data_IF_744620166665
#
_entry.id   IF_744620166665
#
_cell.length_a   1.000
_cell.length_b   1.000
_cell.length_c   1.000
_cell.angle_alpha   90.00
_cell.angle_beta   90.00
_cell.angle_gamma   90.00
#
_symmetry.space_group_name_H-M   'P 1'
#
loop_
_entity.id
_entity.type
_entity.pdbx_description
1 polymer ?
#
# COMPACT_ATOMS: atom_id res chain seq x y z
N UNK A 1 -36.14 -14.67 -8.82
CA UNK A 1 -35.23 -15.22 -8.20
C UNK A 1 -34.87 -13.35 -7.55
N UNK A 2 -34.88 -14.27 -6.21
CA UNK A 2 -35.16 -13.28 -4.97
C UNK A 2 -33.80 -12.46 -4.40
N UNK A 3 -32.68 -11.28 -4.79
CA UNK A 3 -31.73 -11.00 -4.36
C UNK A 3 -31.43 -10.33 -3.02
N UNK A 4 -30.91 -11.47 -2.26
CA UNK A 4 -30.95 -10.99 -0.35
C UNK A 4 -30.14 -9.82 -0.35
N UNK A 5 -30.97 -8.48 0.54
CA UNK A 5 -29.63 -7.54 0.76
C UNK A 5 -28.95 -8.03 1.84
N UNK A 6 -27.61 -8.00 2.08
CA UNK A 6 -26.51 -8.02 2.93
C UNK A 6 -26.70 -7.17 3.98
N UNK A 7 -27.16 -7.39 5.10
CA UNK A 7 -27.36 -6.15 6.25
C UNK A 7 -25.65 -6.28 6.85
N UNK A 8 -24.98 -5.51 6.27
CA UNK A 8 -23.84 -5.21 7.17
C UNK A 8 -23.82 -5.00 8.77
N UNK A 9 -23.77 -5.94 9.36
CA UNK A 9 -24.00 -5.18 11.22
C UNK A 9 -22.26 -4.39 11.38
N UNK A 10 -22.52 -3.06 11.53
CA UNK A 10 -21.36 -2.80 12.18
C UNK A 10 -21.47 -2.95 13.47
N UNK A 11 -20.49 -3.80 13.60
CA UNK A 11 -20.00 -4.63 15.46
C UNK A 11 -18.97 -3.59 15.95
N UNK A 12 -20.10 -2.83 16.65
CA UNK A 12 -20.03 -1.79 17.86
C UNK A 12 -19.22 -2.58 18.61
N UNK A 13 -17.82 -2.31 18.73
CA UNK A 13 -16.95 -2.81 19.97
C UNK A 13 -17.41 -1.92 21.18
N UNK A 14 -17.86 -1.99 22.01
CA UNK A 14 -18.41 -1.64 23.47
C UNK A 14 -17.32 -1.69 24.48
N UNK A 15 -15.96 -0.89 23.97
CA UNK A 15 -15.23 -0.71 25.00
C UNK A 15 -15.86 0.16 26.75
N UNK A 16 -15.78 -0.64 27.92
CA UNK A 16 -16.94 -0.49 28.99
C UNK A 16 -15.32 0.67 29.35
N UNK A 17 -16.04 1.59 29.73
CA UNK A 17 -15.72 2.94 30.16
C UNK A 17 -14.87 3.82 29.85
N UNK A 18 -15.51 4.18 28.89
CA UNK A 18 -15.36 6.13 28.49
C UNK A 18 -15.97 6.68 29.37
N UNK A 19 -15.59 7.36 30.06
CA UNK A 19 -16.22 8.73 31.22
C UNK A 19 -16.02 9.54 30.18
N UNK A 20 -16.73 10.20 29.86
CA UNK A 20 -17.12 11.36 28.82
C UNK A 20 -16.74 12.66 29.17
N UNK A 21 -16.43 13.76 28.75
CA UNK A 21 -15.60 15.14 29.24
C UNK A 21 -17.12 15.62 29.84
N UNK A 22 -17.79 15.41 29.74
CA UNK A 22 -18.86 16.03 30.75
C UNK A 22 -18.93 15.64 31.95
N UNK A 23 -18.73 13.98 32.47
CA UNK A 23 -18.56 14.02 33.91
C UNK A 23 -17.38 14.40 34.68
N UNK A 24 -16.50 15.06 33.32
CA UNK A 24 -15.56 16.10 34.08
C UNK A 24 -15.52 17.59 34.26
N UNK A 25 -16.28 17.93 33.85
CA UNK A 25 -16.94 19.37 33.23
C UNK A 25 -17.80 19.67 34.04
N UNK A 26 -18.90 18.48 34.96
CA UNK A 26 -19.76 18.43 35.60
C UNK A 26 -19.34 18.59 37.04
N UNK A 27 -18.06 17.65 37.61
CA UNK A 27 -17.38 18.09 38.47
C UNK A 27 -16.46 19.31 38.30
N UNK A 28 -15.78 19.85 37.29
CA UNK A 28 -15.13 21.28 37.83
C UNK A 28 -15.84 22.31 38.12
N UNK A 29 -17.20 22.21 37.94
CA UNK A 29 -17.73 23.89 38.52
C UNK A 29 -18.12 23.68 39.71
N UNK A 30 -18.29 22.50 40.92
CA UNK A 30 -18.88 22.39 41.74
C UNK A 30 -17.36 22.85 42.81
N UNK A 31 -16.42 22.56 42.48
CA UNK A 31 -14.99 22.36 43.45
C UNK A 31 -14.37 23.45 43.37
N UNK A 32 -14.31 24.19 42.42
CA UNK A 32 -13.82 25.87 42.31
C UNK A 32 -14.55 26.97 42.64
N UNK A 33 -15.72 26.91 42.96
CA UNK A 33 -16.57 28.09 43.35
C UNK A 33 -16.08 29.04 44.90
N UNK A 34 -15.73 28.09 46.04
CA UNK A 34 -15.36 28.70 47.35
C UNK A 34 -14.46 28.66 48.13
N UNK A 35 -13.25 28.27 47.45
CA UNK A 35 -12.11 27.93 48.56
C UNK A 35 -10.34 27.95 47.68
N UNK A 36 -10.19 29.38 47.55
CA UNK A 36 -8.64 29.53 47.43
C UNK A 36 -7.93 29.91 48.14
N UNK A 37 -6.72 29.19 48.41
CA UNK A 37 -5.71 29.78 49.27
C UNK A 37 -5.30 28.84 50.68
N UNK A 38 -4.47 29.18 51.77
CA UNK A 38 -3.66 28.41 52.91
C UNK A 38 -5.45 27.79 53.73
N UNK A 39 -6.29 28.47 54.39
CA UNK A 39 -7.03 27.69 54.68
C UNK A 39 -7.89 26.61 54.05
N UNK A 40 -7.47 25.78 53.12
CA UNK A 40 -7.85 24.63 52.59
C UNK A 40 -7.94 23.17 53.81
N UNK A 41 -9.01 22.59 53.68
CA UNK A 41 -8.41 21.23 54.30
C UNK A 41 -8.25 20.44 54.59
N UNK A 42 -7.60 19.69 55.29
CA UNK A 42 -6.53 17.95 54.82
C UNK A 42 -7.58 17.38 53.26
N UNK A 43 -9.04 17.37 53.86
CA UNK A 43 -10.22 16.71 53.16
C UNK A 43 -9.75 16.83 51.76
N UNK A 44 -9.63 18.56 51.72
CA UNK A 44 -9.77 19.47 50.55
C UNK A 44 -8.70 19.27 49.60
N UNK A 45 -7.79 19.28 50.38
CA UNK A 45 -6.31 19.08 49.77
C UNK A 45 -6.11 17.70 49.43
N UNK A 46 -6.53 16.30 50.29
CA UNK A 46 -6.73 15.22 49.50
C UNK A 46 -7.73 14.73 48.27
N UNK A 47 -9.06 15.38 48.41
CA UNK A 47 -9.69 15.59 47.05
C UNK A 47 -9.02 15.97 46.02
N UNK A 48 -8.56 17.22 45.93
CA UNK A 48 -8.18 18.24 44.89
C UNK A 48 -6.81 17.19 44.32
N UNK A 49 -6.08 16.38 45.02
CA UNK A 49 -4.70 15.82 44.95
C UNK A 49 -5.25 14.10 43.99
N UNK A 50 -6.77 13.86 44.35
CA UNK A 50 -7.23 12.68 43.60
C UNK A 50 -7.87 12.92 42.47
N UNK A 51 -8.09 13.61 42.66
CA UNK A 51 -8.70 14.41 41.19
C UNK A 51 -7.24 14.53 40.17
N UNK A 52 -6.51 15.27 40.45
CA UNK A 52 -5.42 16.02 39.76
C UNK A 52 -4.75 14.26 39.42
N UNK A 53 -4.41 13.05 40.28
CA UNK A 53 -4.07 12.10 40.04
C UNK A 53 -4.79 11.45 38.81
N UNK A 54 -6.28 11.11 38.67
CA UNK A 54 -7.42 10.87 37.61
C UNK A 54 -6.86 11.72 36.57
N UNK A 55 -7.01 13.17 36.37
CA UNK A 55 -6.34 14.01 35.21
C UNK A 55 -5.10 13.12 34.45
N UNK A 56 -4.02 13.24 35.56
CA UNK A 56 -2.89 12.74 34.74
C UNK A 56 -2.59 12.02 34.35
N UNK A 57 -3.40 10.50 35.07
CA UNK A 57 -3.36 9.63 34.48
C UNK A 57 -4.04 8.94 33.58
N UNK A 58 -5.12 9.86 32.85
CA UNK A 58 -6.03 10.16 31.37
C UNK A 58 -5.07 10.95 30.57
N UNK A 59 -4.24 11.31 30.65
CA UNK A 59 -2.91 12.23 29.86
C UNK A 59 -2.23 11.32 29.88
N UNK A 60 -1.52 10.73 30.77
CA UNK A 60 -0.59 9.45 30.19
C UNK A 60 -1.31 8.51 28.90
N UNK A 61 -2.36 7.61 29.78
CA UNK A 61 -2.96 6.64 29.10
C UNK A 61 -2.70 7.30 27.39
N UNK A 62 -3.18 8.84 27.20
CA UNK A 62 -3.54 9.38 25.97
C UNK A 62 -2.18 9.43 25.56
N UNK A 63 -1.06 9.57 25.74
CA UNK A 63 0.36 9.41 25.61
C UNK A 63 0.79 7.92 24.81
N UNK A 64 0.39 7.29 25.69
CA UNK A 64 0.46 5.64 25.52
C UNK A 64 -0.34 5.08 24.02
N UNK A 65 -1.31 5.58 24.02
CA UNK A 65 -2.23 5.36 22.91
C UNK A 65 -1.08 6.11 21.36
N UNK A 66 -0.88 7.23 21.71
CA UNK A 66 -0.53 8.44 20.47
C UNK A 66 1.02 7.24 20.55
N UNK A 67 1.85 7.31 21.12
CA UNK A 67 2.98 6.37 20.94
C UNK A 67 2.19 4.90 20.29
N UNK A 68 1.75 3.93 20.54
CA UNK A 68 1.13 2.90 20.48
C UNK A 68 0.36 2.53 18.70
N UNK A 69 -0.30 3.80 18.91
CA UNK A 69 -0.68 4.01 17.37
C UNK A 69 0.12 4.46 16.79
N UNK A 70 1.09 5.36 16.82
CA UNK A 70 1.92 5.85 16.08
C UNK A 70 1.46 7.40 15.20
N UNK A 71 0.20 7.45 16.17
CA UNK A 71 -0.09 8.70 15.52
C UNK A 71 0.80 9.82 14.98
N UNK A 72 2.21 10.01 15.27
CA UNK A 72 3.12 11.16 14.89
C UNK A 72 3.49 11.04 13.55
N UNK A 73 2.74 9.52 12.65
CA UNK A 73 2.95 9.51 11.02
C UNK A 73 1.57 9.90 10.24
N UNK A 74 0.55 10.25 11.15
CA UNK A 74 -0.72 10.59 10.78
C UNK A 74 -1.07 12.06 11.03
N UNK A 75 -0.93 12.58 12.41
CA UNK A 75 -0.94 13.84 13.02
C UNK A 75 0.08 14.34 13.83
N UNK A 76 0.92 14.94 12.74
CA UNK A 76 2.62 15.07 13.95
C UNK A 76 2.75 16.39 14.57
N UNK A 77 1.66 17.26 14.41
CA UNK A 77 1.35 18.69 14.47
C UNK A 77 0.79 18.80 15.65
N UNK A 78 -0.39 17.63 15.68
CA UNK A 78 -1.11 17.62 17.51
C UNK A 78 -0.32 16.94 18.45
N UNK A 79 0.56 15.51 17.51
CA UNK A 79 0.99 14.64 18.99
C UNK A 79 2.60 15.22 19.33
N UNK A 80 3.05 16.19 18.50
CA UNK A 80 4.47 16.76 18.66
C UNK A 80 3.83 18.10 20.40
N UNK A 81 2.67 18.69 20.11
CA UNK A 81 1.91 19.63 20.88
C UNK A 81 1.49 19.28 22.35
N UNK A 82 1.11 17.65 22.10
CA UNK A 82 0.40 17.20 22.95
C UNK A 82 1.68 16.60 23.98
N UNK A 83 2.80 15.44 23.25
CA UNK A 83 4.03 15.45 24.28
C UNK A 83 5.15 16.79 24.77
N UNK A 84 5.07 18.13 23.89
CA UNK A 84 5.58 18.59 25.00
C UNK A 84 4.15 19.27 25.61
N UNK A 85 2.82 19.37 26.30
CA UNK A 85 2.22 19.61 27.44
C UNK A 85 2.25 18.48 28.16
N UNK A 86 2.70 16.87 27.61
CA UNK A 86 2.94 16.15 28.46
C UNK A 86 4.06 16.18 29.55
N UNK A 87 5.20 16.99 28.66
CA UNK A 87 6.74 16.89 29.47
C UNK A 87 6.36 18.01 31.05
N UNK A 88 5.47 18.99 30.21
CA UNK A 88 5.22 19.99 31.43
C UNK A 88 4.42 20.11 32.76
N UNK A 89 3.29 19.00 32.48
CA UNK A 89 2.57 18.43 33.23
C UNK A 89 2.84 17.80 34.21
N UNK A 90 4.42 16.81 33.52
CA UNK A 90 4.71 15.42 34.43
C UNK A 90 5.51 16.35 35.23
N UNK A 91 6.48 17.26 34.66
CA UNK A 91 7.23 18.45 36.00
C UNK A 91 6.11 18.94 36.82
N UNK A 92 4.94 19.76 36.67
CA UNK A 92 4.19 20.26 37.76
C UNK A 92 3.47 18.86 38.77
N UNK A 93 3.30 17.51 37.89
CA UNK A 93 2.58 16.65 38.92
C UNK A 93 3.16 16.36 39.99
N UNK A 94 4.56 15.98 39.11
CA UNK A 94 5.66 15.81 40.02
C UNK A 94 6.06 16.79 41.35
N UNK A 95 6.05 17.84 41.16
CA UNK A 95 5.90 18.71 42.59
C UNK A 95 5.19 18.81 43.41
N UNK A 96 3.49 18.49 42.77
CA UNK A 96 2.82 18.63 43.50
C UNK A 96 2.63 16.95 44.79
N UNK A 97 3.12 15.92 43.75
CA UNK A 97 2.97 14.69 44.83
C UNK A 97 4.19 14.77 45.49
N UNK A 98 5.31 15.78 45.37
CA UNK A 98 5.74 16.14 46.76
C UNK A 98 5.94 17.24 47.44
N UNK A 99 4.95 17.92 47.47
CA UNK A 99 4.07 18.82 48.58
C UNK A 99 2.44 19.30 47.80
N UNK A 100 1.54 18.03 48.54
CA UNK A 100 0.41 17.95 48.30
C UNK A 100 -0.42 19.08 48.56
N UNK A 101 0.64 20.11 49.54
CA UNK A 101 -0.49 21.25 50.34
C UNK A 101 -0.42 22.26 48.92
N UNK A 102 0.09 22.52 48.21
CA UNK A 102 0.07 23.67 46.97
C UNK A 102 -1.08 23.42 45.77
N UNK A 103 -1.40 22.41 45.51
CA UNK A 103 -2.49 21.59 44.83
C UNK A 103 -3.51 22.88 44.69
N UNK A 104 -3.86 23.26 45.64
CA UNK A 104 -5.07 24.26 45.50
C UNK A 104 -4.35 26.02 45.51
N UNK A 105 -3.10 26.14 45.57
CA UNK A 105 -2.57 27.29 45.52
C UNK A 105 -2.01 27.80 44.35
N UNK A 106 -1.83 28.96 43.89
CA UNK A 106 -1.89 29.46 42.37
C UNK A 106 -0.45 28.67 42.11
N UNK A 107 -0.63 28.69 40.59
CA UNK A 107 0.60 28.00 40.03
C UNK A 107 1.59 28.85 39.49
N UNK A 108 1.90 29.96 39.59
CA UNK A 108 2.44 31.00 39.40
C UNK A 108 2.00 32.41 40.71
N UNK A 109 3.16 33.60 40.61
CA UNK A 109 3.01 34.56 40.82
C UNK A 109 1.64 35.41 40.10
N UNK A 110 2.03 35.16 38.93
CA UNK A 110 0.69 35.43 37.90
C UNK A 110 -0.16 35.26 37.58
N UNK A 111 0.14 33.82 37.80
CA UNK A 111 -1.48 33.38 37.35
C UNK A 111 -2.99 33.12 38.12
N UNK A 112 -4.05 33.16 38.05
CA UNK A 112 -5.21 33.20 38.55
C UNK A 112 -5.79 31.81 38.75
N UNK A 113 -4.53 30.59 37.63
CA UNK A 113 -5.03 29.44 38.07
C UNK A 113 -4.30 28.51 39.18
N UNK A 114 -5.08 28.00 40.01
CA UNK A 114 -4.31 26.90 40.79
C UNK A 114 -3.81 25.77 40.28
N UNK A 115 -2.74 25.15 40.98
CA UNK A 115 -2.01 23.45 40.48
C UNK A 115 -3.23 22.82 39.77
N UNK A 116 -4.06 22.44 40.69
CA UNK A 116 -5.08 21.91 39.81
C UNK A 116 -5.86 21.91 38.57
N UNK A 117 -6.42 23.31 39.07
CA UNK A 117 -6.94 24.04 37.51
C UNK A 117 -5.75 23.84 36.56
N UNK A 118 -4.54 24.25 36.39
CA UNK A 118 -3.53 24.12 35.58
C UNK A 118 -3.19 22.47 34.81
N UNK A 119 -3.33 21.95 36.10
CA UNK A 119 -3.01 19.72 35.79
C UNK A 119 -4.84 19.36 35.27
N UNK A 120 -5.53 19.90 35.64
CA UNK A 120 -6.75 19.27 34.63
C UNK A 120 -6.87 20.22 33.53
N UNK A 121 -6.24 21.11 32.89
CA UNK A 121 -6.46 21.94 31.11
C UNK A 121 -5.26 21.47 30.65
N UNK A 122 -4.07 21.21 31.24
CA UNK A 122 -3.12 20.15 30.15
C UNK A 122 -4.05 19.15 30.19
N UNK A 123 -4.08 18.38 31.11
CA UNK A 123 -4.55 17.00 30.65
C UNK A 123 -5.60 16.55 30.11
N UNK A 124 -6.74 17.95 29.89
CA UNK A 124 -7.51 17.40 29.35
C UNK A 124 -7.38 18.17 27.33
N UNK A 125 -6.42 19.24 27.55
CA UNK A 125 -6.13 19.77 26.25
C UNK A 125 -4.81 18.79 25.68
N UNK A 126 -4.33 17.66 26.51
CA UNK A 126 -3.77 16.30 25.79
C UNK A 126 -4.82 15.41 25.32
N UNK A 127 -5.53 15.23 26.24
CA UNK A 127 -6.82 14.40 26.00
C UNK A 127 -7.28 14.75 24.25
N UNK A 128 -7.91 15.91 24.12
CA UNK A 128 -8.08 16.95 22.93
C UNK A 128 -7.68 16.44 21.71
N UNK A 129 -6.19 16.87 21.93
CA UNK A 129 -5.28 16.61 20.87
C UNK A 129 -4.93 15.46 20.57
N UNK A 130 -4.81 14.08 21.14
CA UNK A 130 -4.88 13.04 20.81
C UNK A 130 -5.69 12.17 20.40
N UNK A 131 -7.41 12.51 20.63
CA UNK A 131 -8.55 12.47 20.34
C UNK A 131 -8.67 12.32 19.17
N UNK A 132 -8.14 14.08 18.24
CA UNK A 132 -8.20 14.67 17.21
C UNK A 132 -7.47 13.73 16.13
N UNK A 133 -5.86 13.35 16.95
CA UNK A 133 -4.83 13.04 15.85
C UNK A 133 -5.39 11.39 15.71
N UNK A 134 -6.08 10.29 16.51
CA UNK A 134 -6.97 9.46 16.30
C UNK A 134 -8.02 9.51 15.19
N UNK A 135 -9.16 10.73 15.30
CA UNK A 135 -9.61 10.67 14.36
C UNK A 135 -8.91 11.21 13.30
N UNK A 136 -8.22 11.79 12.76
CA UNK A 136 -7.36 11.89 11.68
C UNK A 136 -6.94 10.66 11.25
N UNK A 137 -6.61 9.80 11.91
CA UNK A 137 -5.67 8.67 11.11
C UNK A 137 -6.85 7.41 10.93
N UNK A 138 -8.47 7.44 11.74
CA UNK A 138 -9.47 6.77 11.22
C UNK A 138 -9.87 7.59 9.66
N UNK A 139 -9.90 8.77 9.86
CA UNK A 139 -10.36 9.25 8.40
C UNK A 139 -9.33 8.98 7.18
N UNK A 140 -7.94 9.12 7.46
CA UNK A 140 -6.89 8.84 7.14
C UNK A 140 -7.19 7.58 6.33
N UNK A 141 -7.28 6.65 7.40
CA UNK A 141 -7.27 4.86 7.02
C UNK A 141 -8.21 4.94 6.35
N UNK A 142 -9.61 5.37 6.01
CA UNK A 142 -11.20 5.23 5.71
C UNK A 142 -10.95 5.59 4.15
N UNK A 143 -10.62 7.26 4.01
CA UNK A 143 -10.81 8.09 2.62
C UNK A 143 -10.02 7.52 1.77
N UNK A 144 -8.64 6.96 2.10
CA UNK A 144 -7.87 7.30 1.40
C UNK A 144 -7.54 5.19 1.53
N UNK A 145 -8.48 4.87 1.61
CA UNK A 145 -8.57 3.12 1.28
C UNK A 145 -8.43 2.34 0.19
N UNK A 146 -8.93 3.21 -0.85
CA UNK A 146 -8.30 2.56 -2.23
C UNK A 146 -7.35 2.81 -2.53
N UNK A 147 -6.50 4.15 -2.68
CA UNK A 147 -5.35 3.88 -2.92
C UNK A 147 -4.39 3.70 -2.43
N UNK A 148 -4.46 3.41 -0.77
CA UNK A 148 -3.63 2.49 0.09
C UNK A 148 -3.54 1.02 -0.69
N UNK A 149 -4.95 0.33 -0.97
CA UNK A 149 -4.84 -0.73 -1.97
C UNK A 149 -4.26 -0.63 -2.77
N UNK A 150 -4.61 -0.05 -3.85
CA UNK A 150 -3.39 -0.01 -5.22
C UNK A 150 -1.81 0.43 -5.11
N UNK A 151 -1.64 1.00 -3.65
CA UNK A 151 -0.41 0.94 -3.56
C UNK A 151 0.35 0.15 -2.37
N UNK A 152 -0.38 -1.17 -2.42
CA UNK A 152 -0.17 -2.58 -2.01
C UNK A 152 -0.28 -3.56 -3.37
N UNK A 153 -1.11 -3.13 -4.26
CA UNK A 153 -0.69 -4.13 -5.71
C UNK A 153 0.50 -3.35 -6.39
N UNK A 154 1.01 -1.83 -6.40
CA UNK A 154 2.06 -1.84 -6.98
C UNK A 154 3.68 -1.72 -6.24
N UNK A 155 3.47 -2.06 -4.83
CA UNK A 155 4.00 -2.54 -4.05
C UNK A 155 5.23 -4.39 -4.53
N UNK A 156 3.74 -5.27 -4.88
CA UNK A 156 3.98 -6.28 -5.06
C UNK A 156 4.70 -6.67 -6.61
N UNK A 157 4.39 -5.35 -7.41
CA UNK A 157 4.84 -6.06 -8.62
C UNK A 157 6.50 -4.85 -9.13
N UNK A 158 6.85 -4.70 -7.87
CA UNK A 158 8.31 -3.44 -7.51
C UNK A 158 8.40 -2.63 -8.58
N UNK A 159 7.33 -2.35 -8.72
CA UNK A 159 7.14 -0.45 -9.45
C UNK A 159 8.11 0.69 -8.85
N UNK A 160 8.47 0.37 -7.54
CA UNK A 160 9.33 0.95 -7.00
C UNK A 160 10.93 1.30 -7.45
N UNK A 161 10.98 -0.01 -8.36
CA UNK A 161 12.37 -0.36 -8.73
C UNK A 161 11.83 0.23 -10.73
N UNK A 162 10.97 -0.79 -11.27
CA UNK A 162 10.85 -0.20 -12.41
C UNK A 162 10.29 1.14 -13.08
N UNK A 163 9.59 1.80 -12.08
CA UNK A 163 9.12 3.25 -12.41
C UNK A 163 9.33 4.09 -11.41
N UNK A 164 10.51 4.67 -10.78
CA UNK A 164 10.75 5.21 -9.35
C UNK A 164 10.35 7.02 -9.75
N UNK A 165 10.65 7.40 -10.89
CA UNK A 165 9.79 8.75 -10.98
C UNK A 165 8.29 8.97 -11.10
N UNK A 166 7.56 7.87 -11.68
CA UNK A 166 6.07 7.84 -11.40
C UNK A 166 5.42 7.60 -10.15
N UNK A 167 6.12 6.52 -9.60
CA UNK A 167 5.82 6.29 -8.31
C UNK A 167 6.31 7.19 -7.07
N UNK A 168 7.25 7.36 -7.35
CA UNK A 168 7.67 8.83 -6.16
C UNK A 168 6.59 10.04 -6.44
N UNK A 169 6.29 10.11 -7.70
CA UNK A 169 5.18 11.06 -7.27
C UNK A 169 3.60 10.88 -6.96
N UNK A 170 2.90 9.78 -7.41
CA UNK A 170 2.16 9.26 -6.30
C UNK A 170 2.13 8.96 -5.10
N UNK A 171 3.36 8.75 -4.39
CA UNK A 171 3.53 9.16 -3.18
C UNK A 171 3.50 10.14 -2.62
N UNK A 172 4.14 10.96 -2.89
CA UNK A 172 4.03 12.66 -2.63
C UNK A 172 2.93 12.93 -2.95
N UNK A 173 2.02 12.59 -3.67
CA UNK A 173 0.49 13.04 -3.90
C UNK A 173 -0.26 12.30 -2.82
N UNK A 174 -0.02 11.27 -2.28
CA UNK A 174 -0.31 10.20 -0.92
C UNK A 174 -0.26 11.20 -0.03
N UNK A 175 0.87 11.68 -0.02
CA UNK A 175 1.19 12.43 1.37
C UNK A 175 0.53 13.30 1.69
N UNK A 176 0.46 14.72 0.50
CA UNK A 176 -0.14 15.92 0.25
C UNK A 176 -1.67 15.38 0.49
N UNK A 177 -1.95 14.37 0.41
CA UNK A 177 -3.98 13.98 0.73
C UNK A 177 -4.02 13.59 2.12
N UNK A 178 -2.58 13.07 3.01
CA UNK A 178 -3.15 12.84 4.14
C UNK A 178 -2.85 14.10 4.94
N UNK A 179 -2.02 15.01 4.34
CA UNK A 179 -1.97 16.28 4.86
C UNK A 179 -2.62 17.10 4.74
N UNK A 180 -3.77 17.25 3.74
CA UNK A 180 -5.24 17.55 3.60
C UNK A 180 -6.49 17.22 4.77
N UNK A 181 -6.41 15.85 4.73
CA UNK A 181 -7.10 15.67 5.64
C UNK A 181 -6.68 15.79 6.87
N UNK A 182 -5.86 15.33 7.28
CA UNK A 182 -5.27 16.37 9.10
C UNK A 182 -5.80 17.68 9.13
N UNK A 183 -6.31 18.24 8.10
CA UNK A 183 -6.35 20.07 7.75
C UNK A 183 -7.86 20.28 7.57
N UNK A 184 -8.39 18.89 7.96
CA UNK A 184 -10.11 18.68 7.57
C UNK A 184 -10.55 19.45 6.27
N UNK A 185 -9.41 18.90 5.42
CA UNK A 185 -10.44 19.55 3.57
C UNK A 185 -10.37 18.00 3.13
N UNK A 186 -11.88 17.39 3.46
CA UNK A 186 -12.16 15.91 3.01
C UNK A 186 -13.09 16.55 1.42
N UNK A 187 -13.20 17.59 1.50
CA UNK A 187 -13.94 17.82 -0.01
C UNK A 187 -13.19 17.89 -1.03
N UNK A 188 -11.85 18.44 -0.87
CA UNK A 188 -11.11 18.52 -1.65
C UNK A 188 -10.63 17.21 -1.93
N UNK A 189 -9.74 16.28 -1.09
CA UNK A 189 -9.28 15.15 -0.98
C UNK A 189 -10.07 14.17 -2.05
N UNK A 190 -11.17 14.36 -1.47
CA UNK A 190 -12.33 13.24 -2.30
C UNK A 190 -12.14 13.96 -4.05
N UNK A 191 -12.11 14.80 -3.92
CA UNK A 191 -12.15 15.28 -5.71
C UNK A 191 -11.30 15.39 -6.41
N UNK A 192 -10.00 15.16 -5.05
CA UNK A 192 -8.21 14.33 -5.87
C UNK A 192 -8.34 13.00 -6.20
N UNK A 193 -9.65 12.18 -5.45
CA UNK A 193 -9.51 10.84 -5.67
C UNK A 193 -9.14 9.95 -7.29
N UNK A 194 -10.45 10.52 -7.57
CA UNK A 194 -10.63 10.01 -8.96
C UNK A 194 -9.38 10.24 -10.09
N UNK A 195 -8.70 11.34 -9.88
CA UNK A 195 -7.49 11.22 -10.63
C UNK A 195 -6.27 10.44 -10.01
N UNK A 196 -6.03 10.48 -8.75
CA UNK A 196 -5.53 9.60 -7.84
C UNK A 196 -5.11 8.08 -8.44
N UNK A 197 -6.67 7.46 -8.16
CA UNK A 197 -6.43 6.19 -8.75
C UNK A 197 -6.37 6.25 -10.24
N UNK A 198 -6.70 6.81 -10.61
CA UNK A 198 -6.52 6.82 -12.44
C UNK A 198 -4.81 6.60 -12.74
N UNK A 199 -4.25 7.55 -11.73
CA UNK A 199 -2.91 7.40 -12.15
C UNK A 199 -2.33 6.31 -11.70
N UNK A 200 -2.43 5.77 -10.78
CA UNK A 200 -2.44 5.02 -10.37
C UNK A 200 -2.35 3.49 -11.10
N UNK A 201 -3.54 3.45 -11.45
CA UNK A 201 -4.35 2.21 -12.40
C UNK A 201 -3.48 2.07 -13.88
N UNK A 202 -2.83 3.49 -14.32
CA UNK A 202 -1.96 3.50 -15.61
C UNK A 202 -0.05 3.05 -15.18
N UNK A 203 -0.35 3.17 -13.77
CA UNK A 203 1.28 3.47 -14.00
C UNK A 203 0.96 1.18 -13.62
N UNK A 204 -0.39 0.79 -12.74
CA UNK A 204 -0.13 -0.35 -12.49
C UNK A 204 -0.25 -1.29 -14.05
N UNK A 205 -0.56 -0.77 -14.55
CA UNK A 205 -0.85 -1.37 -16.37
C UNK A 205 0.41 -1.40 -16.89
N UNK A 206 1.28 -0.17 -16.84
CA UNK A 206 2.38 -0.42 -17.15
C UNK A 206 3.88 -1.35 -16.28
N UNK A 207 3.50 -1.37 -14.92
CA UNK A 207 4.14 -2.49 -14.18
C UNK A 207 3.84 -3.89 -14.14
N UNK A 208 2.94 -4.09 -14.66
CA UNK A 208 2.24 -5.48 -14.71
C UNK A 208 3.13 -5.87 -16.49
N UNK A 209 3.48 -5.22 -17.18
CA UNK A 209 3.94 -5.34 -18.28
C UNK A 209 5.60 -5.76 -17.98
N UNK A 210 6.11 -4.91 -17.46
CA UNK A 210 7.65 -4.80 -16.84
C UNK A 210 7.76 -6.18 -16.39
N UNK A 211 6.78 -5.90 -14.79
CA UNK A 211 7.19 -6.84 -14.27
C UNK A 211 7.39 -8.56 -14.94
N UNK A 212 6.32 -8.65 -15.70
CA UNK A 212 5.97 -10.29 -15.93
C UNK A 212 6.99 -10.83 -18.00
N UNK A 213 6.25 -9.58 -18.56
CA UNK A 213 7.17 -9.61 -19.88
C UNK A 213 8.52 -8.60 -20.02
N UNK A 214 8.91 -8.06 -19.56
CA UNK A 214 10.45 -7.39 -19.78
C UNK A 214 11.49 -8.83 -20.22
N UNK A 215 11.32 -9.79 -19.71
CA UNK A 215 12.64 -10.64 -19.95
C UNK A 215 12.07 -10.89 -21.76
N UNK A 216 10.91 -11.43 -21.68
CA UNK A 216 10.65 -11.58 -23.51
C UNK A 216 10.96 -10.96 -24.26
N UNK A 217 10.32 -9.34 -23.64
CA UNK A 217 10.69 -8.33 -24.56
C UNK A 217 12.23 -7.95 -25.26
N UNK A 218 13.29 -8.28 -24.20
CA UNK A 218 14.43 -7.98 -23.88
C UNK A 218 15.31 -9.05 -25.36
N UNK A 219 14.98 -10.41 -25.03
CA UNK A 219 15.06 -11.81 -25.65
C UNK A 219 14.58 -11.22 -27.50
N UNK A 220 13.50 -10.72 -27.33
CA UNK A 220 12.35 -10.28 -28.86
C UNK A 220 13.49 -9.09 -29.42
N UNK A 221 13.84 -8.12 -28.56
CA UNK A 221 15.05 -7.52 -29.32
C UNK A 221 16.40 -7.40 -29.66
N UNK A 222 17.06 -8.72 -29.31
CA UNK A 222 17.91 -9.89 -29.38
C UNK A 222 17.97 -10.13 -30.45
N UNK A 223 16.58 -10.79 -30.83
CA UNK A 223 16.10 -11.59 -32.26
C UNK A 223 16.05 -10.55 -33.38
N UNK A 224 15.64 -9.42 -32.88
CA UNK A 224 15.52 -8.26 -34.02
C UNK A 224 16.78 -7.92 -34.78
N UNK A 225 18.03 -7.92 -33.58
CA UNK A 225 19.34 -7.14 -34.20
C UNK A 225 20.30 -8.68 -34.37
N UNK A 226 19.68 -9.67 -34.70
CA UNK A 226 20.27 -10.69 -35.42
C UNK A 226 20.02 -11.21 -37.00
N UNK A 227 20.72 -12.14 -37.29
CA UNK A 227 20.33 -12.40 -38.78
C UNK A 227 19.10 -13.56 -38.55
N UNK A 228 19.08 -14.02 -37.32
CA UNK A 228 17.51 -14.64 -37.14
C UNK A 228 15.94 -13.97 -37.52
N UNK A 229 15.75 -12.66 -37.17
CA UNK A 229 14.81 -11.92 -37.78
C UNK A 229 14.84 -12.12 -39.19
N UNK A 230 16.38 -11.85 -40.20
CA UNK A 230 16.32 -11.59 -41.28
C UNK A 230 16.05 -12.97 -42.34
N UNK A 231 16.31 -14.53 -41.45
CA UNK A 231 16.48 -15.74 -42.41
C UNK A 231 14.92 -16.32 -41.88
N UNK A 232 14.13 -15.95 -40.98
CA UNK A 232 13.39 -16.56 -40.73
C UNK A 232 11.85 -15.30 -40.00
N UNK A 233 11.87 -15.06 -40.98
CA UNK A 233 11.11 -13.30 -41.23
C UNK A 233 9.48 -13.61 -40.93
N UNK A 234 8.86 -14.16 -41.35
CA UNK A 234 7.51 -15.08 -41.17
C UNK A 234 7.15 -15.34 -39.24
N UNK A 235 8.30 -16.36 -39.17
CA UNK A 235 8.09 -16.41 -37.57
C UNK A 235 8.64 -15.53 -37.00
N UNK A 236 9.99 -14.44 -36.83
CA UNK A 236 9.73 -13.38 -35.98
C UNK A 236 8.53 -12.49 -36.01
N UNK A 237 7.68 -12.36 -37.05
CA UNK A 237 6.84 -11.58 -37.53
C UNK A 237 5.37 -12.00 -36.60
N UNK A 238 5.52 -13.79 -36.29
CA UNK A 238 4.13 -13.94 -36.01
C UNK A 238 4.60 -13.60 -34.07
N UNK A 239 6.06 -13.64 -33.52
CA UNK A 239 6.58 -13.52 -32.05
C UNK A 239 6.32 -12.05 -31.97
N UNK A 240 6.52 -10.54 -32.97
CA UNK A 240 5.81 -9.60 -32.41
C UNK A 240 4.46 -9.48 -32.73
N UNK A 241 3.35 -10.26 -32.96
CA UNK A 241 2.11 -10.23 -33.27
C UNK A 241 1.78 -10.36 -31.86
N UNK A 242 2.16 -12.20 -31.35
CA UNK A 242 2.15 -12.33 -29.87
C UNK A 242 2.40 -11.63 -28.88
N UNK A 243 3.71 -10.90 -29.13
CA UNK A 243 3.93 -9.98 -28.07
C UNK A 243 2.99 -8.86 -28.23
N UNK A 244 2.55 -7.96 -29.18
CA UNK A 244 1.19 -7.02 -28.88
C UNK A 244 0.31 -7.56 -28.50
N UNK A 245 -0.44 -8.39 -28.80
CA UNK A 245 -1.45 -8.94 -28.46
C UNK A 245 -1.00 -9.45 -26.72
N UNK A 246 -0.47 -9.94 -26.55
CA UNK A 246 0.20 -10.37 -25.07
C UNK A 246 0.22 -8.81 -23.80
N UNK A 247 1.06 -7.92 -24.74
CA UNK A 247 1.30 -6.34 -23.95
C UNK A 247 -0.04 -6.16 -23.80
N UNK A 248 -1.23 -6.03 -24.75
CA UNK A 248 -2.24 -5.58 -24.91
C UNK A 248 -3.51 -6.33 -23.62
N UNK A 249 -3.16 -7.66 -24.04
CA UNK A 249 -3.82 -8.42 -22.88
C UNK A 249 -3.73 -7.79 -21.64
N UNK A 250 -2.25 -7.97 -20.84
CA UNK A 250 -1.51 -7.61 -19.27
C UNK A 250 -2.29 -6.60 -19.15
N UNK A 251 -1.93 -5.75 -20.27
CA UNK A 251 -2.80 -4.22 -20.11
C UNK A 251 -4.29 -3.69 -19.47
N UNK A 252 -5.01 -4.96 -19.90
CA UNK A 252 -6.57 -5.03 -19.97
C UNK A 252 -7.06 -5.67 -19.04
N UNK A 253 -6.39 -6.76 -18.71
CA UNK A 253 -6.48 -7.85 -17.49
C UNK A 253 -5.49 -7.54 -16.48
N UNK A 254 -4.90 -6.60 -15.99
CA UNK A 254 -3.77 -6.23 -14.95
C UNK A 254 -3.76 -6.86 -13.89
N UNK A 255 -4.74 -7.51 -13.43
CA UNK A 255 -4.77 -8.28 -12.26
C UNK A 255 -5.26 -9.88 -12.56
N UNK A 256 -5.18 -10.54 -13.51
CA UNK A 256 -5.55 -11.83 -13.96
C UNK A 256 -3.35 -12.37 -14.19
N UNK A 257 -2.37 -12.28 -12.91
CA UNK A 257 -1.47 -12.73 -13.14
C UNK A 257 -1.25 -14.08 -13.68
N UNK A 258 -2.00 -14.99 -13.62
CA UNK A 258 -1.67 -16.19 -14.16
C UNK A 258 -2.26 -16.62 -15.68
N UNK A 259 -3.20 -15.74 -16.21
CA UNK A 259 -3.57 -15.72 -18.03
C UNK A 259 -2.19 -14.77 -18.04
N UNK A 260 -1.30 -13.85 -17.41
CA UNK A 260 -0.32 -12.92 -17.78
C UNK A 260 1.38 -13.57 -17.81
N UNK A 261 0.66 -14.89 -17.15
CA UNK A 261 2.50 -15.67 -17.16
C UNK A 261 2.08 -16.41 -18.13
N UNK A 262 0.93 -17.70 -18.77
CA UNK A 262 0.39 -18.38 -19.42
C UNK A 262 0.96 -17.42 -20.73
N UNK A 263 0.57 -15.64 -20.95
CA UNK A 263 0.46 -15.86 -22.17
C UNK A 263 2.61 -15.11 -22.16
N UNK A 264 2.87 -15.12 -21.48
CA UNK A 264 4.79 -14.82 -21.12
C UNK A 264 5.45 -16.21 -21.83
N UNK A 265 4.82 -17.51 -21.47
CA UNK A 265 4.84 -18.98 -21.71
C UNK A 265 5.06 -18.89 -22.97
N UNK A 266 4.19 -18.49 -23.50
CA UNK A 266 3.75 -18.85 -24.80
C UNK A 266 4.72 -17.87 -26.25
N UNK A 267 4.77 -17.11 -25.55
CA UNK A 267 6.16 -16.42 -26.35
C UNK A 267 7.40 -16.64 -25.82
N UNK A 268 7.54 -16.85 -24.49
CA UNK A 268 8.60 -18.02 -24.77
C UNK A 268 8.78 -19.38 -25.77
N UNK A 269 7.77 -19.91 -25.71
CA UNK A 269 7.84 -21.21 -26.54
C UNK A 269 8.12 -20.72 -27.99
N UNK A 270 7.36 -19.85 -28.24
CA UNK A 270 7.91 -19.42 -29.95
C UNK A 270 9.02 -18.63 -29.77
N UNK A 271 9.59 -17.99 -28.87
CA UNK A 271 11.06 -17.38 -29.01
C UNK A 271 12.28 -18.84 -28.96
N UNK A 272 11.66 -19.91 -28.34
CA UNK A 272 12.60 -21.31 -28.39
C UNK A 272 12.17 -21.82 -29.53
N UNK A 273 11.47 -21.60 -30.84
CA UNK A 273 10.94 -22.34 -31.96
C UNK A 273 11.77 -21.18 -32.76
N UNK A 274 12.04 -20.13 -32.61
CA UNK A 274 12.94 -19.58 -33.45
C UNK A 274 14.09 -19.74 -33.64
N UNK A 275 15.00 -20.21 -32.44
CA UNK A 275 16.34 -20.95 -32.31
C UNK A 275 16.42 -22.13 -32.68
N UNK A 276 15.66 -23.00 -32.38
CA UNK A 276 15.18 -24.36 -32.92
C UNK A 276 15.62 -24.30 -34.81
N UNK A 277 14.72 -23.66 -35.33
CA UNK A 277 14.44 -23.09 -36.70
C UNK A 277 15.66 -22.59 -37.24
N UNK A 278 16.36 -21.55 -36.96
CA UNK A 278 17.44 -20.93 -37.08
C UNK A 278 18.68 -21.94 -36.78
N UNK A 279 19.02 -22.84 -35.77
CA UNK A 279 19.33 -23.83 -35.98
C UNK A 279 19.50 -24.67 -37.11
N UNK A 280 18.43 -25.31 -37.24
CA UNK A 280 18.38 -26.19 -38.68
C UNK A 280 18.57 -25.24 -40.06
N UNK A 281 18.13 -24.25 -40.22
CA UNK A 281 19.01 -22.98 -41.61
C UNK A 281 19.94 -23.23 -41.46
N UNK A 282 20.96 -23.39 -40.27
CA UNK A 282 22.21 -23.41 -40.42
C UNK A 282 23.05 -24.37 -40.88
N UNK A 283 22.18 -25.76 -40.43
CA UNK A 283 22.97 -26.69 -40.52
C UNK A 283 22.35 -27.19 -42.14
N UNK A 284 21.33 -26.84 -42.67
CA UNK A 284 20.38 -26.77 -43.92
C UNK A 284 21.58 -26.19 -45.03
N UNK A 285 22.20 -24.50 -44.05
CA UNK A 285 22.59 -24.03 -45.71
C UNK A 285 24.03 -24.80 -45.83
N UNK A 286 24.73 -25.42 -44.82
CA UNK A 286 25.74 -26.01 -45.19
C UNK A 286 25.67 -27.00 -46.09
N UNK A 287 24.76 -27.86 -46.55
CA UNK A 287 24.03 -28.70 -47.48
C UNK A 287 23.94 -27.72 -48.71
N UNK A 288 22.84 -26.63 -48.76
CA UNK A 288 22.45 -25.90 -49.93
C UNK A 288 22.70 -24.82 -50.31
N UNK A 289 22.41 -23.78 -51.10
CA UNK A 289 22.91 -22.51 -51.32
C UNK A 289 21.46 -21.48 -51.29
N UNK A 290 20.41 -21.96 -51.25
CA UNK A 290 19.43 -21.01 -51.87
C UNK A 290 18.94 -20.37 -50.76
N UNK A 291 18.67 -18.94 -50.97
CA UNK A 291 17.87 -17.83 -49.41
C UNK A 291 16.57 -18.23 -49.46
N UNK A 292 15.83 -18.93 -49.80
CA UNK A 292 14.60 -18.93 -49.24
C UNK A 292 14.05 -19.91 -48.64
N UNK A 293 14.81 -20.51 -47.28
CA UNK A 293 14.24 -21.75 -46.78
C UNK A 293 13.32 -22.06 -45.46
N UNK A 294 12.76 -20.53 -45.46
CA UNK A 294 11.95 -20.36 -44.10
C UNK A 294 10.40 -21.38 -44.13
N UNK A 295 10.21 -21.11 -45.55
CA UNK A 295 9.04 -21.77 -45.86
C UNK A 295 9.44 -23.42 -46.11
N UNK A 296 10.29 -24.20 -46.53
CA UNK A 296 10.64 -24.71 -46.42
C UNK A 296 10.87 -25.91 -44.86
N UNK A 297 11.35 -25.10 -44.31
CA UNK A 297 11.43 -25.51 -42.84
C UNK A 297 10.12 -25.51 -42.09
N UNK A 298 9.70 -24.66 -42.05
CA UNK A 298 7.76 -24.31 -41.89
C UNK A 298 7.39 -25.51 -41.94
N UNK A 299 7.15 -26.13 -43.18
CA UNK A 299 6.43 -27.13 -44.20
C UNK A 299 6.94 -28.70 -43.23
N UNK A 300 8.27 -28.75 -42.86
CA UNK A 300 8.57 -30.01 -42.10
C UNK A 300 8.36 -30.03 -41.01
N UNK A 301 8.40 -29.00 -39.93
CA UNK A 301 8.05 -28.05 -38.85
C UNK A 301 6.41 -28.36 -38.37
N UNK A 302 5.26 -27.97 -39.48
CA UNK A 302 3.82 -28.16 -39.38
C UNK A 302 4.05 -29.56 -39.40
N UNK A 303 4.26 -30.41 -40.74
CA UNK A 303 4.01 -32.07 -40.77
C UNK A 303 4.09 -32.78 -39.24
N UNK A 304 5.27 -32.08 -38.28
CA UNK A 304 5.86 -32.91 -37.36
C UNK A 304 4.98 -32.53 -36.29
N UNK A 305 4.47 -31.47 -36.32
CA UNK A 305 3.47 -30.65 -35.61
C UNK A 305 2.77 -31.58 -35.55
N UNK A 306 1.87 -31.59 -36.63
CA UNK A 306 0.25 -32.41 -37.03
C UNK A 306 1.02 -34.24 -36.42
N UNK A 307 1.57 -34.46 -36.55
CA UNK A 307 2.10 -35.97 -35.88
C UNK A 307 2.13 -36.28 -34.15
N UNK A 308 2.20 -34.88 -33.70
CA UNK A 308 2.83 -34.66 -31.99
C UNK A 308 1.40 -34.60 -31.71
N UNK A 309 0.61 -33.54 -32.54
CA UNK A 309 -0.98 -33.75 -31.98
C UNK A 309 -1.59 -34.86 -32.10
N UNK A 310 -1.82 -35.75 -33.27
CA UNK A 310 -2.56 -37.21 -33.05
C UNK A 310 -1.96 -37.79 -32.40
N UNK A 311 -0.54 -37.84 -31.91
CA UNK A 311 0.20 -39.04 -30.89
C UNK A 311 -0.65 -37.83 -29.47
N UNK A 312 -0.92 -37.16 -29.11
CA UNK A 312 -1.46 -36.43 -28.16
C UNK A 312 -0.15 -35.76 -27.28
N UNK A 313 0.80 -35.44 -28.00
CA UNK A 313 2.20 -35.17 -27.46
C UNK A 313 1.81 -33.49 -27.08
N UNK A 314 0.74 -32.84 -28.22
CA UNK A 314 0.62 -31.44 -27.93
C UNK A 314 1.69 -30.85 -28.63
N UNK A 315 1.89 -29.32 -28.61
CA UNK A 315 2.45 -28.39 -29.37
C UNK A 315 4.42 -28.49 -28.54
N UNK A 316 4.74 -29.16 -29.16
CA UNK A 316 6.40 -29.22 -29.49
C UNK A 316 7.36 -28.77 -30.17
N UNK A 317 7.10 -27.65 -30.65
CA UNK A 317 7.62 -26.71 -32.32
C UNK A 317 8.62 -25.71 -30.88
N UNK A 318 8.87 -25.85 -29.92
CA UNK A 318 9.99 -25.53 -28.85
C UNK A 318 11.37 -26.62 -28.91
N UNK A 319 11.27 -27.47 -29.85
CA UNK A 319 12.11 -28.87 -29.96
C UNK A 319 12.45 -28.82 -31.00
N UNK A 320 13.46 -29.08 -31.17
CA UNK A 320 14.41 -29.28 -32.68
C UNK A 320 13.65 -30.59 -33.40
N UNK A 321 13.80 -30.74 -34.61
CA UNK A 321 13.07 -32.05 -35.35
C UNK A 321 13.34 -33.26 -34.73
N UNK A 322 14.54 -33.05 -34.45
CA UNK A 322 15.44 -34.79 -33.79
C UNK A 322 14.57 -34.81 -32.75
N UNK A 323 14.09 -34.40 -31.65
CA UNK A 323 13.87 -34.30 -30.20
C UNK A 323 12.49 -34.45 -30.59
N UNK A 324 11.62 -33.76 -31.69
CA UNK A 324 10.17 -34.35 -32.08
C UNK A 324 9.96 -35.37 -32.82
N UNK A 325 11.01 -35.97 -33.76
CA UNK A 325 11.14 -37.77 -34.19
C UNK A 325 11.65 -38.74 -33.05
N UNK A 326 12.54 -37.98 -32.04
CA UNK A 326 12.44 -39.09 -30.80
C UNK A 326 11.39 -39.55 -29.87
N UNK A 327 10.47 -38.15 -29.95
CA UNK A 327 9.14 -38.13 -29.17
C UNK A 327 8.51 -39.10 -29.71
N UNK A 328 8.01 -39.12 -30.99
CA UNK A 328 7.27 -39.57 -31.99
C UNK A 328 7.23 -41.21 -32.11
N UNK A 329 8.89 -41.36 -32.11
CA UNK A 329 9.10 -43.16 -31.64
C UNK A 329 8.63 -43.61 -30.67
N UNK A 330 8.95 -43.02 -29.50
CA UNK A 330 8.46 -43.70 -28.03
C UNK A 330 7.11 -43.65 -27.95
N UNK A 331 5.86 -43.12 -28.90
CA UNK A 331 4.60 -43.22 -29.09
C UNK A 331 4.41 -44.53 -29.66
N UNK A 332 5.05 -44.89 -30.87
CA UNK A 332 4.93 -45.68 -32.24
C UNK A 332 5.88 -46.66 -32.19
#
# INVERSE_FOLDING_TARGET
MKILPIILTALVLLLPGCKTLESVQDDLGSLTSNIMGPDATPEQIAAAFNEANKSFSIAKEQINIAENEELNAFDKTRVTEAQKLWQELEADFSKIQADKSNILSRSSLFSSQTNLQKINASSAKIFELITAATQVKDRILLVLKPVRDNFTVLNNLDTAKSFPEQFGKLNAKYQQLTGMLAQGQDVQVEAYLPTMLANQLDLEKNAVVEFYLAQVIAEIKVIANSDKASMLPSTYAQVRTLLDDSVLFAKTNNRDYQAIEMKRDEIQHHLNRIDNLYAQHQALKLVSKDLSFENYLLDIEQSLFSLTQKAGLGDKRHLTFKQQFELLKEKF
#
